data_IF_877274959721
#
_entry.id   IF_877274959721
#
_cell.length_a   1.000
_cell.length_b   1.000
_cell.length_c   1.000
_cell.angle_alpha   90.00
_cell.angle_beta   90.00
_cell.angle_gamma   90.00
#
_symmetry.space_group_name_H-M   'P 1'
#
loop_
_entity.id
_entity.type
_entity.pdbx_description
1 polymer ?
#
# COMPACT_ATOMS: atom_id res chain seq x y z
N UNK A 1 -27.05 23.01 -36.24
CA UNK A 1 -25.86 23.57 -35.54
C UNK A 1 -24.66 23.23 -35.48
N UNK A 2 -23.50 23.77 -36.40
CA UNK A 2 -22.31 23.25 -36.71
C UNK A 2 -21.38 23.85 -35.56
N UNK A 3 -20.84 23.36 -34.68
CA UNK A 3 -20.17 23.29 -33.76
C UNK A 3 -18.75 23.88 -34.04
N UNK A 4 -18.39 25.13 -34.43
CA UNK A 4 -17.09 25.86 -34.66
C UNK A 4 -16.24 25.55 -33.57
N UNK A 5 -15.32 24.36 -33.88
CA UNK A 5 -14.55 24.68 -32.95
C UNK A 5 -13.74 25.13 -33.18
N UNK A 6 -12.76 25.50 -32.32
CA UNK A 6 -11.87 26.99 -32.22
C UNK A 6 -10.44 26.24 -32.49
N UNK A 7 -10.00 26.74 -33.88
CA UNK A 7 -8.89 26.13 -34.61
C UNK A 7 -7.52 26.39 -33.36
N UNK A 8 -8.00 26.98 -32.47
CA UNK A 8 -6.50 27.15 -31.62
C UNK A 8 -6.60 26.25 -30.45
N UNK A 9 -7.61 25.73 -29.76
CA UNK A 9 -7.91 24.68 -28.83
C UNK A 9 -7.51 23.45 -29.89
N UNK A 10 -7.65 23.09 -31.13
CA UNK A 10 -7.26 21.84 -31.60
C UNK A 10 -6.18 21.59 -31.89
N UNK A 11 -5.31 22.85 -31.73
CA UNK A 11 -3.69 22.79 -32.32
C UNK A 11 -3.19 22.69 -31.18
N UNK A 12 -3.54 23.05 -30.18
CA UNK A 12 -3.07 22.84 -28.64
C UNK A 12 -3.04 21.16 -28.58
N UNK A 13 -4.27 20.50 -28.20
CA UNK A 13 -4.41 19.18 -28.00
C UNK A 13 -2.91 18.66 -29.18
N UNK A 14 -3.12 18.57 -30.54
CA UNK A 14 -2.19 18.18 -30.98
C UNK A 14 -0.42 18.68 -30.40
N UNK A 15 -0.50 19.91 -30.71
CA UNK A 15 1.27 19.95 -29.40
C UNK A 15 1.26 19.25 -28.05
N UNK A 16 0.06 18.81 -27.55
CA UNK A 16 0.28 18.07 -26.38
C UNK A 16 1.03 16.78 -26.67
N UNK A 17 -0.15 16.18 -27.53
CA UNK A 17 -0.02 14.72 -28.10
C UNK A 17 1.50 14.81 -28.77
N UNK A 18 1.88 15.18 -29.35
CA UNK A 18 3.21 15.33 -30.12
C UNK A 18 4.54 15.22 -29.33
N UNK A 19 4.10 16.31 -28.02
CA UNK A 19 4.75 16.94 -26.77
C UNK A 19 5.03 15.48 -26.04
N UNK A 20 4.23 14.95 -25.69
CA UNK A 20 3.86 13.53 -24.98
C UNK A 20 4.97 12.35 -25.55
N UNK A 21 5.03 12.12 -27.35
CA UNK A 21 5.16 11.42 -27.77
C UNK A 21 6.94 11.52 -27.41
N UNK A 22 7.77 12.91 -27.03
CA UNK A 22 9.02 13.02 -27.23
C UNK A 22 9.27 14.16 -28.32
N UNK A 23 8.89 14.34 -28.96
CA UNK A 23 8.94 15.12 -30.43
C UNK A 23 9.28 16.74 -29.93
N UNK A 24 10.42 16.81 -30.58
CA UNK A 24 11.30 18.24 -30.61
C UNK A 24 10.38 19.49 -30.77
N UNK A 25 10.65 20.19 -30.48
CA UNK A 25 9.63 21.59 -31.08
C UNK A 25 9.81 22.01 -32.25
N UNK A 26 11.35 21.37 -32.96
CA UNK A 26 11.41 21.56 -34.42
C UNK A 26 10.53 20.86 -35.40
N UNK A 27 10.40 19.74 -34.73
CA UNK A 27 9.76 18.51 -35.43
C UNK A 27 7.86 18.86 -35.20
N UNK A 28 7.60 19.43 -34.34
CA UNK A 28 6.12 19.53 -33.85
C UNK A 28 5.56 20.78 -34.92
N UNK A 29 6.60 22.03 -34.96
CA UNK A 29 6.49 22.78 -36.01
C UNK A 29 6.57 22.49 -37.19
N UNK A 30 7.28 21.65 -38.05
CA UNK A 30 6.85 21.36 -39.29
C UNK A 30 5.86 19.87 -39.49
N UNK A 31 5.50 19.43 -38.95
CA UNK A 31 4.25 18.38 -38.53
C UNK A 31 3.20 19.73 -38.55
N UNK A 32 2.73 20.59 -37.60
CA UNK A 32 1.54 21.12 -37.52
C UNK A 32 1.71 22.69 -38.69
N UNK A 33 2.52 22.72 -39.17
CA UNK A 33 2.62 24.01 -40.59
C UNK A 33 2.35 24.67 -39.95
N UNK A 34 3.40 25.15 -38.62
CA UNK A 34 3.20 26.57 -37.57
C UNK A 34 4.82 26.96 -37.24
N UNK A 35 4.98 27.92 -36.71
CA UNK A 35 6.24 28.94 -36.23
C UNK A 35 6.57 28.15 -35.18
N UNK A 36 7.73 27.65 -35.12
CA UNK A 36 8.33 27.17 -33.49
C UNK A 36 8.37 28.17 -32.60
N UNK A 37 8.03 29.50 -32.46
CA UNK A 37 7.32 30.19 -31.56
C UNK A 37 5.83 29.83 -31.08
N UNK A 38 5.21 30.02 -31.93
CA UNK A 38 3.80 29.73 -31.81
C UNK A 38 3.25 28.05 -30.96
N UNK A 39 4.55 27.28 -31.13
CA UNK A 39 4.53 26.03 -30.78
C UNK A 39 5.32 26.49 -29.13
N UNK A 40 6.23 26.99 -28.49
CA UNK A 40 6.42 27.17 -27.92
C UNK A 40 5.08 28.20 -26.87
N UNK A 41 4.77 29.25 -27.07
CA UNK A 41 3.68 29.80 -26.65
C UNK A 41 2.25 28.76 -26.50
N UNK A 42 2.34 28.30 -27.46
CA UNK A 42 0.60 27.06 -27.09
C UNK A 42 1.64 25.76 -26.16
N UNK A 43 2.69 25.66 -26.07
CA UNK A 43 3.49 24.67 -24.84
C UNK A 43 3.22 25.36 -23.46
N UNK A 44 3.62 26.88 -23.56
CA UNK A 44 3.45 27.78 -22.24
C UNK A 44 2.27 27.97 -21.73
N UNK A 45 1.10 27.85 -22.56
CA UNK A 45 -0.16 27.67 -22.18
C UNK A 45 -0.58 26.76 -21.78
N UNK A 46 -0.26 25.58 -22.28
CA UNK A 46 -0.28 24.28 -21.80
C UNK A 46 0.11 24.06 -19.98
N UNK A 47 0.94 24.86 -19.92
CA UNK A 47 1.92 24.87 -18.69
C UNK A 47 1.48 25.69 -17.51
N UNK A 48 0.76 26.78 -18.45
CA UNK A 48 -0.13 27.65 -17.51
C UNK A 48 -1.62 27.84 -17.33
N UNK A 49 -2.38 26.72 -17.76
CA UNK A 49 -3.27 26.14 -17.70
C UNK A 49 -3.03 24.33 -17.32
N UNK A 50 -2.85 24.11 -15.73
CA UNK A 50 -2.87 23.19 -15.00
C UNK A 50 -4.58 22.15 -14.66
N UNK A 51 -5.80 22.94 -15.55
CA UNK A 51 -6.98 22.40 -15.31
C UNK A 51 -7.20 21.46 -16.65
N UNK A 52 -7.79 20.33 -15.72
CA UNK A 52 -8.53 19.54 -16.77
C UNK A 52 -8.26 17.98 -16.83
N UNK A 53 -6.85 17.74 -16.39
CA UNK A 53 -6.79 16.21 -15.96
C UNK A 53 -7.18 16.14 -14.70
N UNK A 54 -7.96 15.00 -14.48
CA UNK A 54 -8.68 14.59 -13.59
C UNK A 54 -7.30 14.01 -13.03
N UNK A 55 -6.30 14.74 -11.58
CA UNK A 55 -6.00 14.78 -10.65
C UNK A 55 -6.18 13.10 -10.20
N UNK A 56 -5.72 12.17 -9.81
CA UNK A 56 -6.18 11.10 -8.60
C UNK A 56 -6.67 12.18 -7.43
N UNK A 57 -7.83 12.50 -7.65
CA UNK A 57 -8.22 13.60 -6.32
C UNK A 57 -7.53 12.91 -4.92
N UNK A 58 -6.73 13.92 -4.11
CA UNK A 58 -6.14 14.02 -3.14
C UNK A 58 -6.95 13.33 -2.16
N UNK A 59 -6.99 11.73 -1.22
CA UNK A 59 -7.66 11.37 -0.89
C UNK A 59 -8.47 11.92 0.13
N UNK A 60 -9.78 12.15 0.09
CA UNK A 60 -10.47 12.87 1.32
C UNK A 60 -10.18 12.55 2.24
N UNK A 61 -10.15 13.11 3.49
CA UNK A 61 -10.03 12.86 5.01
C UNK A 61 -11.04 11.78 5.66
N UNK A 62 -12.06 11.54 4.59
CA UNK A 62 -13.06 10.64 4.74
C UNK A 62 -12.20 9.26 4.39
N UNK A 63 -12.01 9.32 3.24
CA UNK A 63 -11.34 7.94 2.40
C UNK A 63 -9.97 7.62 3.56
N UNK A 64 -9.53 8.67 3.53
CA UNK A 64 -8.23 8.57 4.66
C UNK A 64 -8.92 7.55 6.05
N UNK A 65 -9.58 7.87 6.68
CA UNK A 65 -10.36 7.62 7.63
C UNK A 65 -10.79 6.21 7.85
N UNK A 66 -11.60 6.35 6.46
CA UNK A 66 -12.33 4.56 5.80
C UNK A 66 -10.65 3.88 5.79
N UNK A 67 -9.68 3.99 5.33
CA UNK A 67 -8.60 3.10 4.98
C UNK A 67 -8.40 2.35 6.26
N UNK A 68 -8.00 3.74 7.15
CA UNK A 68 -7.34 3.33 8.90
C UNK A 68 -8.11 2.25 9.56
N UNK A 69 -9.24 2.67 9.60
CA UNK A 69 -10.57 1.72 10.20
C UNK A 69 -10.15 0.47 9.54
N UNK A 70 -10.29 0.17 8.12
CA UNK A 70 -10.22 -0.96 7.32
C UNK A 70 -8.56 -1.58 7.86
N UNK A 71 -7.56 -0.59 7.94
CA UNK A 71 -6.60 -1.57 8.22
C UNK A 71 -6.22 -1.73 9.89
N UNK A 72 -6.68 -1.19 10.60
CA UNK A 72 -7.32 -1.61 12.07
C UNK A 72 -7.95 -3.42 12.13
N UNK A 73 -9.05 -3.20 11.61
CA UNK A 73 -9.73 -4.38 11.16
C UNK A 73 -9.02 -5.52 10.90
N UNK A 74 -8.55 -5.29 10.01
CA UNK A 74 -7.90 -6.30 9.26
C UNK A 74 -6.41 -6.78 10.19
N UNK A 75 -5.98 -6.04 10.91
CA UNK A 75 -5.16 -6.50 12.05
C UNK A 75 -5.61 -6.62 12.76
N UNK A 76 -6.58 -6.77 13.11
CA UNK A 76 -7.50 -7.28 14.61
C UNK A 76 -7.99 -9.22 14.15
N UNK A 77 -8.69 -8.94 12.69
CA UNK A 77 -8.83 -10.31 12.12
C UNK A 77 -7.39 -11.31 12.10
N UNK A 78 -6.31 -10.76 11.65
CA UNK A 78 -5.03 -11.37 11.28
C UNK A 78 -4.63 -11.93 12.77
N UNK A 79 -4.85 -10.77 13.94
CA UNK A 79 -4.32 -11.36 15.29
C UNK A 79 -5.08 -12.18 16.07
N UNK A 80 -6.58 -11.95 15.52
CA UNK A 80 -7.18 -13.35 16.25
C UNK A 80 -6.90 -14.80 15.45
N UNK A 81 -6.94 -14.89 14.08
CA UNK A 81 -6.24 -15.93 13.24
C UNK A 81 -4.89 -16.45 14.07
N UNK A 82 -3.75 -15.85 14.25
CA UNK A 82 -2.67 -16.19 14.27
C UNK A 82 -2.78 -17.06 16.50
N UNK A 83 -3.63 -15.89 16.83
CA UNK A 83 -3.84 -16.33 18.70
C UNK A 83 -4.22 -17.89 18.41
N UNK A 84 -5.39 -18.13 16.99
CA UNK A 84 -6.37 -19.49 17.09
C UNK A 84 -5.70 -20.53 16.68
N UNK A 85 -4.54 -20.05 15.65
CA UNK A 85 -3.53 -20.95 15.28
C UNK A 85 -2.55 -21.69 16.11
N UNK A 86 -2.03 -20.70 16.61
CA UNK A 86 -0.92 -20.59 18.28
C UNK A 86 -1.55 -21.69 19.19
N UNK A 87 -2.82 -21.20 19.29
CA UNK A 87 -3.36 -22.54 20.58
C UNK A 87 -3.93 -24.01 19.55
N UNK A 88 -3.99 -24.16 18.69
CA UNK A 88 -4.10 -25.31 17.45
C UNK A 88 -3.30 -26.14 17.33
N UNK A 89 -1.96 -25.42 17.48
CA UNK A 89 -0.57 -25.73 17.41
C UNK A 89 0.02 -26.17 18.75
N UNK A 90 -0.48 -25.61 19.77
CA UNK A 90 -0.14 -25.85 21.35
C UNK A 90 -0.83 -26.98 21.62
N UNK A 91 -2.34 -27.37 21.27
CA UNK A 91 -3.21 -28.40 21.55
C UNK A 91 -2.29 -29.19 21.07
N UNK A 92 -2.63 -29.44 19.44
CA UNK A 92 -1.71 -30.84 18.92
C UNK A 92 -0.74 -31.28 19.62
N UNK A 93 0.29 -30.12 20.16
CA UNK A 93 1.36 -30.88 20.83
C UNK A 93 1.39 -31.40 22.12
N UNK A 94 0.64 -30.83 23.06
CA UNK A 94 0.01 -31.08 24.18
C UNK A 94 -0.27 -32.95 24.28
N UNK A 95 -0.59 -33.48 23.24
CA UNK A 95 -1.27 -34.60 23.35
C UNK A 95 -0.34 -35.43 22.74
N UNK A 96 0.82 -34.94 22.66
CA UNK A 96 1.96 -35.77 21.99
C UNK A 96 2.94 -36.35 22.94
N UNK A 97 2.02 -37.57 23.70
CA UNK A 97 3.09 -38.51 24.35
C UNK A 97 4.66 -38.69 23.92
N UNK A 98 5.30 -38.20 24.69
CA UNK A 98 6.72 -37.82 24.17
C UNK A 98 7.81 -38.72 24.81
N UNK A 99 7.72 -40.33 25.01
CA UNK A 99 8.90 -41.34 25.48
C UNK A 99 9.38 -41.68 24.80
N UNK A 100 9.98 -40.83 23.65
CA UNK A 100 10.84 -41.24 22.29
C UNK A 100 11.46 -40.10 21.94
N UNK A 101 11.92 -38.77 22.30
CA UNK A 101 12.65 -37.84 21.77
C UNK A 101 13.99 -38.60 22.06
N UNK A 102 14.83 -39.20 21.00
CA UNK A 102 15.96 -39.45 21.13
C UNK A 102 16.56 -38.39 20.82
N UNK A 103 16.80 -37.12 21.72
CA UNK A 103 17.83 -36.00 20.92
C UNK A 103 19.25 -35.97 21.76
N UNK A 104 20.33 -35.71 21.61
CA UNK A 104 21.65 -35.76 22.15
C UNK A 104 21.06 -34.86 23.35
N UNK A 105 21.70 -34.70 24.40
CA UNK A 105 21.94 -33.95 25.98
C UNK A 105 21.78 -31.97 25.43
N UNK A 106 22.71 -31.93 24.34
CA UNK A 106 22.62 -30.75 24.01
C UNK A 106 21.68 -30.11 23.05
N UNK A 107 21.09 -30.83 22.37
CA UNK A 107 20.11 -30.53 21.56
C UNK A 107 18.91 -30.19 22.11
N UNK A 108 18.63 -31.48 23.19
CA UNK A 108 17.57 -30.79 24.31
C UNK A 108 17.93 -29.98 25.37
N UNK A 109 18.99 -29.49 25.68
CA UNK A 109 19.05 -28.35 26.15
C UNK A 109 18.13 -27.06 25.43
N UNK A 110 19.31 -27.32 24.37
CA UNK A 110 18.56 -26.17 23.48
C UNK A 110 17.28 -25.70 23.23
N UNK A 111 16.60 -26.94 22.97
CA UNK A 111 14.93 -27.03 22.89
C UNK A 111 14.55 -26.51 23.97
N UNK A 112 14.73 -27.07 25.37
CA UNK A 112 14.16 -26.57 26.31
C UNK A 112 14.33 -24.76 26.80
N UNK A 113 15.72 -24.78 26.41
CA UNK A 113 15.73 -23.23 26.23
C UNK A 113 15.07 -22.30 25.69
N UNK A 114 14.68 -22.71 24.43
CA UNK A 114 13.72 -22.02 22.97
C UNK A 114 12.88 -21.95 23.50
N UNK A 115 11.68 -23.23 24.00
CA UNK A 115 10.71 -23.39 24.36
C UNK A 115 10.12 -22.36 25.67
N UNK A 116 11.20 -22.47 26.14
CA UNK A 116 11.18 -21.70 27.42
C UNK A 116 11.05 -19.72 27.05
N UNK A 117 12.03 -19.32 26.29
CA UNK A 117 12.12 -18.25 25.80
C UNK A 117 10.90 -17.93 24.68
N UNK A 118 10.13 -18.78 23.87
CA UNK A 118 8.84 -18.52 23.36
C UNK A 118 7.75 -18.02 24.40
N UNK A 119 7.68 -19.32 25.50
CA UNK A 119 6.74 -18.91 26.61
C UNK A 119 6.83 -17.82 27.24
N UNK A 120 8.11 -17.34 27.72
CA UNK A 120 7.82 -16.10 28.22
C UNK A 120 7.88 -14.88 27.33
N UNK A 121 8.04 -15.15 26.30
CA UNK A 121 7.51 -13.60 25.08
C UNK A 121 6.09 -14.08 24.68
N UNK A 122 5.82 -14.92 24.68
CA UNK A 122 4.24 -15.14 24.83
C UNK A 122 3.46 -13.90 25.88
N UNK A 123 4.14 -14.77 27.19
CA UNK A 123 3.27 -14.38 28.59
C UNK A 123 3.82 -12.77 28.19
N UNK A 124 4.45 -12.08 28.00
CA UNK A 124 5.05 -10.68 28.22
C UNK A 124 3.97 -10.05 26.97
N UNK A 125 3.43 -10.33 25.76
CA UNK A 125 2.74 -10.62 25.49
C UNK A 125 0.42 -10.49 25.92
N UNK A 126 0.89 -11.62 26.43
CA UNK A 126 -0.39 -11.76 27.67
C UNK A 126 -0.49 -10.52 28.80
N UNK A 127 0.13 -10.20 29.27
CA UNK A 127 0.17 -8.99 30.36
C UNK A 127 -0.09 -7.97 29.85
N UNK A 128 0.46 -7.70 28.57
CA UNK A 128 0.66 -5.89 27.77
C UNK A 128 -0.99 -6.18 27.28
N UNK A 129 -1.39 -7.74 26.91
CA UNK A 129 -2.70 -7.20 26.82
C UNK A 129 -3.77 -7.17 28.05
N UNK A 130 -3.96 -8.04 28.85
CA UNK A 130 -4.10 -7.55 30.16
C UNK A 130 -4.41 -6.70 31.07
N UNK A 131 -2.85 -5.41 30.86
CA UNK A 131 -3.06 -4.46 31.20
C UNK A 131 -4.01 -3.23 30.34
N UNK A 132 -4.21 -3.80 28.53
CA UNK A 132 -4.66 -2.92 27.75
C UNK A 132 -6.48 -2.92 28.08
N UNK A 133 -6.42 -4.12 28.45
CA UNK A 133 -8.26 -5.37 28.61
C UNK A 133 -8.42 -5.63 29.86
N UNK A 134 -8.25 -5.15 31.14
CA UNK A 134 -8.87 -5.26 32.28
C UNK A 134 -9.72 -6.76 32.78
N UNK A 135 -10.30 -5.91 32.03
CA UNK A 135 -11.66 -6.66 31.84
C UNK A 135 -12.18 -8.12 31.10
N UNK A 136 -11.38 -8.54 30.50
CA UNK A 136 -11.24 -9.44 29.60
C UNK A 136 -10.39 -10.24 30.14
N UNK A 137 -9.68 -10.12 31.44
CA UNK A 137 -8.97 -11.14 32.29
C UNK A 137 -10.04 -12.11 33.71
N UNK A 138 -10.91 -11.68 33.62
CA UNK A 138 -11.93 -12.23 34.74
C UNK A 138 -12.59 -13.67 34.39
#
# INVERSE_FOLDING_TARGET
MATTVDPRAARRERVRQLSATGASTRTIAKELRVSKDTVRRDMAHLKQQPDQQEAPDAPTPTALANARRATLARREDAGADAVRHLGAAVAQVAHIDLPCIIASREVGRQWAAELRAQAAALASIADTLARYYPDASA
#
